data_IF_087909542547
#
_entry.id   IF_087909542547
#
_cell.length_a   1.000
_cell.length_b   1.000
_cell.length_c   1.000
_cell.angle_alpha   90.00
_cell.angle_beta   90.00
_cell.angle_gamma   90.00
#
_symmetry.space_group_name_H-M   'P 1'
#
loop_
_entity.id
_entity.type
_entity.pdbx_description
1 polymer ?
#
# COMPACT_ATOMS: atom_id res chain seq x y z
N UNK A 1 8.05 2.24 -9.60
CA UNK A 1 7.46 0.93 -9.12
C UNK A 1 7.07 1.20 -7.81
N UNK A 2 6.14 0.67 -6.99
CA UNK A 2 5.61 0.68 -5.38
C UNK A 2 5.64 -0.38 -5.28
N UNK A 3 6.47 -1.03 -3.68
CA UNK A 3 6.41 -1.94 -2.87
C UNK A 3 5.91 -2.06 -1.63
N UNK A 4 5.05 -2.81 -1.33
CA UNK A 4 4.80 -2.68 0.37
C UNK A 4 4.74 -4.36 0.90
N UNK A 5 5.84 -4.00 1.82
CA UNK A 5 6.37 -5.72 2.62
C UNK A 5 5.48 -5.04 4.21
N UNK A 6 4.61 -6.35 4.37
CA UNK A 6 3.11 -6.30 5.77
C UNK A 6 3.83 -7.90 6.26
N UNK A 7 4.90 -7.67 7.27
CA UNK A 7 5.06 -8.99 7.65
C UNK A 7 5.07 -8.83 9.55
N UNK A 8 4.01 -9.53 9.77
CA UNK A 8 3.27 -9.55 11.33
C UNK A 8 2.59 -8.13 11.26
N UNK A 9 3.58 -7.18 12.54
CA UNK A 9 3.01 -6.09 12.53
C UNK A 9 3.96 -4.93 11.71
N UNK A 10 4.77 -5.49 11.82
CA UNK A 10 5.92 -4.58 11.01
C UNK A 10 5.58 -3.87 9.63
N UNK A 11 5.17 -3.10 8.97
CA UNK A 11 4.76 -2.65 7.97
C UNK A 11 5.94 -1.45 7.04
N UNK A 12 6.64 -2.05 6.08
CA UNK A 12 7.58 -1.09 5.05
C UNK A 12 6.77 -0.53 3.77
N UNK A 13 7.27 0.52 3.06
CA UNK A 13 6.83 1.18 1.81
C UNK A 13 7.92 1.51 0.69
N UNK A 14 7.88 1.76 -0.13
CA UNK A 14 9.39 2.22 -1.19
C UNK A 14 8.07 2.35 -2.69
N UNK A 15 9.21 3.46 -2.92
CA UNK A 15 8.70 4.34 -4.34
C UNK A 15 9.53 4.23 -5.30
N UNK A 16 10.16 3.89 -6.38
CA UNK A 16 10.95 3.70 -7.17
C UNK A 16 12.54 3.08 -6.61
N UNK A 17 12.13 2.12 -5.44
CA UNK A 17 13.57 1.95 -4.96
C UNK A 17 13.30 2.46 -3.33
N UNK A 18 13.03 3.88 -3.26
CA UNK A 18 13.69 4.65 -2.05
C UNK A 18 12.64 4.44 -0.68
N UNK A 19 12.82 3.81 0.11
CA UNK A 19 12.19 3.68 1.11
C UNK A 19 11.58 5.28 1.76
N UNK A 20 10.32 5.03 1.95
CA UNK A 20 9.15 6.14 2.44
C UNK A 20 8.72 5.94 4.04
N UNK A 21 8.13 5.18 4.36
CA UNK A 21 7.80 4.70 5.52
C UNK A 21 8.53 2.87 6.31
N UNK A 22 8.40 3.17 7.53
CA UNK A 22 9.08 1.82 8.19
C UNK A 22 8.22 2.08 9.88
N UNK A 23 7.09 1.29 10.32
CA UNK A 23 6.28 1.16 10.89
C UNK A 23 6.16 -0.53 11.51
N UNK A 24 6.00 0.17 12.72
CA UNK A 24 5.14 -1.23 13.79
C UNK A 24 3.96 -0.72 14.05
N UNK A 25 2.59 -1.71 13.63
CA UNK A 25 1.22 -1.72 13.83
C UNK A 25 0.61 -2.16 14.77
N UNK A 26 0.46 -1.97 16.17
CA UNK A 26 0.03 -2.14 17.57
C UNK A 26 -1.09 -2.90 17.31
N UNK A 27 -1.83 -2.19 16.64
CA UNK A 27 -3.57 -3.18 16.16
C UNK A 27 -3.56 -4.50 15.66
N UNK A 28 -3.09 -5.48 17.00
CA UNK A 28 -2.62 -6.97 17.07
C UNK A 28 -5.04 -7.54 15.73
N UNK A 29 -5.48 -6.61 15.97
CA UNK A 29 -6.93 -6.95 15.71
C UNK A 29 -7.03 -6.97 14.35
N UNK A 30 -6.24 -6.02 13.78
CA UNK A 30 -6.37 -5.68 12.13
C UNK A 30 -5.25 -5.98 11.59
N UNK A 31 -4.95 -7.13 11.51
CA UNK A 31 -3.35 -8.49 11.15
C UNK A 31 -4.04 -8.99 9.62
N UNK A 32 -5.37 -9.00 9.49
CA UNK A 32 -5.52 -9.31 7.84
C UNK A 32 -6.62 -8.88 7.25
N UNK A 33 -6.64 -8.60 6.23
CA UNK A 33 -7.67 -7.86 5.63
C UNK A 33 -7.55 -7.72 4.25
N UNK A 34 -8.51 -6.76 3.36
CA UNK A 34 -8.13 -6.89 1.67
C UNK A 34 -7.27 -5.51 1.17
N UNK A 35 -6.90 -5.66 -0.17
CA UNK A 35 -6.11 -4.88 -1.10
C UNK A 35 -7.34 -4.16 -1.50
N UNK A 36 -7.23 -2.24 -1.05
CA UNK A 36 -7.58 -1.90 -1.90
C UNK A 36 -7.30 -0.17 -3.16
N UNK A 37 -7.60 -0.56 -3.44
CA UNK A 37 -7.34 0.47 -4.67
C UNK A 37 -8.23 2.12 -5.04
N UNK A 38 -7.84 3.11 -3.89
CA UNK A 38 -8.60 4.08 -3.74
C UNK A 38 -8.30 5.37 -5.04
N UNK A 39 -9.47 5.90 -5.74
CA UNK A 39 -9.39 6.81 -6.21
C UNK A 39 -10.00 7.59 -5.03
N UNK A 40 -9.45 9.29 -4.95
CA UNK A 40 -10.31 10.04 -3.93
C UNK A 40 -11.16 10.96 -5.00
N UNK A 41 -12.12 11.28 -4.40
CA UNK A 41 -12.85 12.56 -5.05
C UNK A 41 -12.76 13.89 -5.47
N UNK A 42 -12.77 14.28 -6.60
CA UNK A 42 -12.14 15.64 -6.74
C UNK A 42 -13.03 16.98 -6.23
N UNK A 43 -12.71 17.87 -6.02
CA UNK A 43 -13.88 19.48 -6.14
C UNK A 43 -14.08 19.66 -7.36
N UNK A 44 -15.36 20.44 -7.08
CA UNK A 44 -16.18 21.18 -8.34
C UNK A 44 -14.94 21.61 -9.50
N UNK A 45 -15.13 21.13 -10.63
CA UNK A 45 -14.33 22.05 -11.78
C UNK A 45 -13.06 21.79 -11.50
N UNK A 46 -12.11 20.55 -11.01
CA UNK A 46 -10.99 20.57 -11.05
C UNK A 46 -11.21 18.86 -11.77
N UNK A 47 -9.59 18.96 -12.52
CA UNK A 47 -9.64 17.98 -13.61
C UNK A 47 -10.42 18.01 -15.02
N UNK A 48 -9.73 16.56 -15.93
CA UNK A 48 -9.86 15.19 -15.70
C UNK A 48 -8.52 15.47 -15.27
N UNK A 49 -8.69 13.98 -14.36
CA UNK A 49 -7.30 12.94 -13.68
C UNK A 49 -7.67 11.86 -13.60
N UNK A 50 -6.78 11.02 -13.84
CA UNK A 50 -6.50 9.77 -14.28
C UNK A 50 -5.71 9.09 -13.38
N UNK A 51 -5.79 7.95 -12.79
CA UNK A 51 -4.70 7.13 -11.75
C UNK A 51 -5.19 5.44 -12.93
N UNK A 52 -4.13 5.01 -12.94
CA UNK A 52 -3.69 3.68 -13.95
C UNK A 52 -3.08 2.74 -12.93
N UNK A 53 -3.35 1.29 -12.36
CA UNK A 53 -2.71 0.70 -11.85
C UNK A 53 -2.51 -0.36 -13.25
N UNK A 54 -1.56 -0.99 -13.54
CA UNK A 54 -0.46 -2.08 -13.94
C UNK A 54 0.33 -2.88 -12.79
N UNK A 55 0.44 -4.35 -13.31
CA UNK A 55 1.01 -5.55 -12.59
C UNK A 55 1.07 -5.23 -11.21
N UNK A 56 -0.23 -5.34 -10.71
CA UNK A 56 -0.37 -5.49 -9.66
C UNK A 56 -0.06 -7.27 -9.07
N UNK A 57 0.91 -7.70 -8.28
CA UNK A 57 1.19 -8.67 -8.02
C UNK A 57 1.64 -8.77 -6.17
N UNK A 58 0.41 -10.02 -5.58
CA UNK A 58 0.75 -10.85 -4.18
C UNK A 58 1.89 -11.47 -3.94
N UNK A 59 2.69 -11.79 -2.98
CA UNK A 59 3.69 -12.83 -2.84
C UNK A 59 3.25 -12.85 -1.08
N UNK A 60 3.47 -14.17 -0.73
CA UNK A 60 3.40 -14.29 0.85
C UNK A 60 4.81 -13.79 1.35
N UNK A 61 4.66 -13.24 2.52
CA UNK A 61 6.42 -13.03 3.31
C UNK A 61 6.42 -14.49 3.72
N UNK A 62 7.62 -14.54 3.44
CA UNK A 62 8.36 -15.81 4.58
C UNK A 62 8.21 -15.61 5.88
N UNK A 63 7.93 -16.64 6.39
CA UNK A 63 8.14 -16.85 8.06
C UNK A 63 9.41 -16.92 8.43
N UNK A 64 9.76 -16.20 9.10
CA UNK A 64 11.23 -17.02 9.82
C UNK A 64 10.86 -17.41 10.82
#
# INVERSE_FOLDING_TARGET
EYYVKAGGDHIQTWVNGVPIADLHDDKTEMSSGFIGLQVHGIGRRQGPFEVRWRNLRIKPVKAN
#
